data_IF_527679334121
#
_entry.id   IF_527679334121
#
_cell.length_a   1.000
_cell.length_b   1.000
_cell.length_c   1.000
_cell.angle_alpha   90.00
_cell.angle_beta   90.00
_cell.angle_gamma   90.00
#
_symmetry.space_group_name_H-M   'P 1'
#
loop_
_entity.id
_entity.type
_entity.pdbx_description
1 polymer ?
#
# COMPACT_ATOMS: atom_id res chain seq x y z
N UNK A 1 -13.37 -1.56 -5.28
CA UNK A 1 -13.65 -2.48 -3.86
C UNK A 1 -13.12 -1.18 -3.67
N UNK A 2 -14.00 -0.35 -2.38
CA UNK A 2 -13.24 0.55 -1.80
C UNK A 2 -12.79 -0.07 -0.59
N UNK A 3 -11.50 1.12 -0.59
CA UNK A 3 -10.68 1.13 1.01
C UNK A 3 -10.74 1.23 1.98
N UNK A 4 -12.23 2.40 1.92
CA UNK A 4 -12.58 2.81 3.35
C UNK A 4 -13.91 2.09 4.10
N UNK A 5 -14.23 0.86 3.01
CA UNK A 5 -15.32 0.21 3.54
C UNK A 5 -14.36 -0.90 4.64
N UNK A 6 -13.22 -1.06 4.36
CA UNK A 6 -12.42 -2.68 5.25
C UNK A 6 -11.92 -2.01 6.60
N UNK A 7 -12.18 -0.89 6.65
CA UNK A 7 -11.31 0.08 7.61
C UNK A 7 -12.26 0.15 8.67
N UNK A 8 -13.90 0.18 8.70
CA UNK A 8 -14.62 0.45 9.68
C UNK A 8 -14.61 -0.53 10.59
N UNK A 9 -14.41 -1.92 9.83
CA UNK A 9 -14.48 -3.24 10.39
C UNK A 9 -13.87 -3.93 11.39
N UNK A 10 -12.59 -3.20 11.55
CA UNK A 10 -11.54 -4.12 12.63
C UNK A 10 -10.69 -2.45 13.45
N UNK A 11 -11.51 -2.69 14.77
CA UNK A 11 -11.04 -1.68 15.34
C UNK A 11 -9.16 -1.87 15.40
N UNK A 12 -8.86 -0.66 15.01
CA UNK A 12 -6.98 -1.12 15.14
C UNK A 12 -6.90 0.78 14.58
N UNK A 13 -6.13 1.10 15.39
CA UNK A 13 -6.16 2.29 15.83
C UNK A 13 -5.38 3.58 14.44
N UNK A 14 -6.62 4.48 14.65
CA UNK A 14 -6.41 5.76 13.69
C UNK A 14 -5.25 5.78 13.66
N UNK A 15 -4.61 5.11 12.50
CA UNK A 15 -3.48 5.95 11.62
C UNK A 15 -4.19 7.18 10.48
N UNK A 16 -3.58 8.60 11.46
CA UNK A 16 -3.84 9.18 10.78
C UNK A 16 -3.33 9.68 9.35
N UNK A 17 -4.20 10.80 8.41
CA UNK A 17 -3.32 10.77 7.37
C UNK A 17 -2.24 11.13 7.35
N UNK A 18 -1.46 11.90 8.75
CA UNK A 18 -0.43 12.26 8.74
C UNK A 18 0.75 11.23 9.06
N UNK A 19 0.22 9.77 9.28
CA UNK A 19 1.42 8.79 9.44
C UNK A 19 1.69 8.72 7.89
N UNK A 20 0.79 8.11 7.12
CA UNK A 20 0.99 7.70 6.22
C UNK A 20 1.65 8.94 5.62
N UNK A 21 1.68 10.57 5.21
CA UNK A 21 2.81 11.72 4.35
C UNK A 21 4.08 11.32 5.17
N UNK A 22 4.16 10.34 6.44
CA UNK A 22 5.57 10.51 6.95
C UNK A 22 6.37 9.31 6.14
N UNK A 23 5.58 8.41 5.86
CA UNK A 23 5.83 7.00 5.24
C UNK A 23 5.81 7.53 3.85
N UNK A 24 5.77 8.34 2.92
CA UNK A 24 5.61 8.46 1.73
C UNK A 24 6.47 9.87 1.69
N UNK A 25 7.56 9.36 0.32
CA UNK A 25 8.32 10.43 -0.20
C UNK A 25 9.70 9.90 -0.90
N UNK A 26 9.84 8.72 -0.21
CA UNK A 26 10.39 8.45 -1.13
C UNK A 26 10.15 7.47 -2.53
N UNK A 27 10.69 8.18 -3.87
CA UNK A 27 9.74 7.77 -4.76
C UNK A 27 11.17 6.47 -5.01
N UNK A 28 11.00 4.97 -5.60
CA UNK A 28 11.46 4.07 -5.93
C UNK A 28 12.16 4.82 -7.27
N UNK A 29 13.66 4.17 -7.35
CA UNK A 29 14.12 4.14 -8.72
C UNK A 29 13.17 3.47 -9.62
N UNK A 30 13.46 3.86 -11.14
CA UNK A 30 12.85 3.32 -12.33
C UNK A 30 13.21 1.94 -12.41
N UNK A 31 11.88 1.09 -12.38
CA UNK A 31 12.32 -0.99 -13.28
C UNK A 31 11.44 -0.80 -13.93
N UNK A 32 11.72 -1.43 -15.02
CA UNK A 32 11.14 -2.56 -16.07
C UNK A 32 10.07 -3.58 -15.76
N UNK A 33 8.98 -2.90 -16.81
CA UNK A 33 8.02 -3.81 -16.40
C UNK A 33 8.00 -5.50 -16.21
N UNK A 34 7.77 -6.19 -15.80
CA UNK A 34 7.92 -7.74 -15.69
C UNK A 34 6.70 -8.54 -16.23
N UNK A 35 6.76 -9.22 -16.60
CA UNK A 35 5.84 -10.32 -17.58
C UNK A 35 4.50 -10.05 -17.42
N UNK A 36 4.39 -10.17 -16.04
CA UNK A 36 2.76 -9.76 -15.65
C UNK A 36 2.27 -8.78 -15.82
N UNK A 37 3.18 -7.59 -15.85
CA UNK A 37 2.54 -6.12 -15.56
C UNK A 37 2.13 -5.84 -14.43
N UNK A 38 2.70 -6.45 -13.61
CA UNK A 38 2.13 -6.02 -12.03
C UNK A 38 3.11 -6.07 -10.77
N UNK A 39 2.70 -5.30 -9.85
CA UNK A 39 3.55 -4.91 -8.43
C UNK A 39 2.86 -5.54 -7.65
N UNK A 40 3.98 -6.05 -6.50
CA UNK A 40 3.90 -6.84 -5.18
C UNK A 40 3.90 -5.55 -4.79
N UNK A 41 3.39 -4.83 -3.73
CA UNK A 41 3.08 -4.05 -2.55
C UNK A 41 3.21 -5.13 -1.51
N UNK A 42 4.36 -4.97 -0.55
CA UNK A 42 4.21 -5.32 0.85
C UNK A 42 4.07 -4.19 1.71
N UNK A 43 3.06 -4.12 3.13
CA UNK A 43 2.85 -3.11 3.75
C UNK A 43 3.43 -3.70 5.28
N UNK A 44 4.25 -3.85 6.24
CA UNK A 44 4.72 -3.80 7.23
C UNK A 44 4.33 -2.52 8.30
N UNK A 45 3.18 -3.17 9.37
CA UNK A 45 2.74 -2.12 10.35
C UNK A 45 3.82 -1.57 11.07
N UNK A 46 3.64 -1.00 12.59
CA UNK A 46 4.93 -0.63 13.44
C UNK A 46 4.75 -1.76 14.64
N UNK A 47 4.10 -2.93 14.23
CA UNK A 47 3.70 -4.00 15.42
C UNK A 47 4.54 -5.19 14.76
N UNK A 48 4.74 -5.36 13.30
CA UNK A 48 5.53 -5.70 12.67
C UNK A 48 4.40 -7.43 12.13
N UNK A 49 2.91 -6.45 11.67
CA UNK A 49 2.29 -7.16 10.89
C UNK A 49 2.32 -6.79 9.31
N UNK A 50 2.37 -8.09 8.65
CA UNK A 50 2.33 -7.73 7.22
C UNK A 50 1.26 -8.14 6.59
N UNK A 51 0.87 -7.05 5.44
CA UNK A 51 -0.24 -7.42 4.40
C UNK A 51 0.67 -7.18 3.09
N UNK A 52 -0.25 -7.91 1.94
CA UNK A 52 0.73 -7.97 1.00
C UNK A 52 -0.48 -7.82 0.18
N UNK A 53 -0.75 -6.93 -1.60
CA UNK A 53 -1.45 -6.56 -2.22
C UNK A 53 -0.58 -6.63 -3.69
N UNK A 54 -1.14 -7.36 -4.57
CA UNK A 54 -0.45 -7.49 -5.86
C UNK A 54 -1.23 -6.33 -6.65
N UNK A 55 -0.87 -5.00 -7.46
CA UNK A 55 -1.35 -4.01 -8.02
C UNK A 55 -0.99 -4.48 -9.50
N UNK A 56 -1.72 -4.16 -10.80
CA UNK A 56 -1.64 -4.02 -12.25
C UNK A 56 -0.76 -2.81 -12.06
N UNK A 57 0.06 -2.62 -13.35
CA UNK A 57 0.97 -1.35 -13.51
C UNK A 57 -0.17 -0.64 -14.49
N UNK A 58 -1.17 -1.34 -15.19
CA UNK A 58 -2.35 -0.28 -16.12
C UNK A 58 -3.26 0.13 -15.07
N UNK A 59 -3.19 0.26 -13.70
CA UNK A 59 -3.98 1.21 -12.94
C UNK A 59 -3.09 2.59 -12.17
N UNK A 60 -1.83 2.37 -12.44
CA UNK A 60 -1.41 3.56 -12.17
C UNK A 60 -1.66 4.50 -13.11
N UNK A 61 -1.84 5.72 -12.40
CA UNK A 61 -2.36 7.17 -12.95
C UNK A 61 -1.23 8.14 -13.37
#
# INVERSE_FOLDING_TARGET
MDWDGQNAARGQGEYTDAVWQHLAGTASVPFEAGEHGQVAVKVIDDRGNELMVVKSLKEAK
#
